data_IF_477670499559
#
_entry.id   IF_477670499559
#
_cell.length_a   1.000
_cell.length_b   1.000
_cell.length_c   1.000
_cell.angle_alpha   90.00
_cell.angle_beta   90.00
_cell.angle_gamma   90.00
#
_symmetry.space_group_name_H-M   'P 1'
#
loop_
_entity.id
_entity.type
_entity.pdbx_description
1 polymer ?
#
# COMPACT_ATOMS: atom_id res chain seq x y z
N UNK A 1 8.28 9.74 7.09
CA UNK A 1 9.41 8.76 8.41
C UNK A 1 10.29 10.03 8.33
N UNK A 2 10.87 9.70 9.17
CA UNK A 2 11.99 10.61 9.77
C UNK A 2 13.49 9.70 10.26
N UNK A 3 14.33 10.29 10.44
CA UNK A 3 15.48 9.80 11.01
C UNK A 3 16.22 10.53 11.98
N UNK A 4 15.67 10.23 13.09
CA UNK A 4 16.05 10.93 14.17
C UNK A 4 15.73 9.98 15.91
N UNK A 5 16.67 10.72 16.79
CA UNK A 5 16.68 10.09 17.98
C UNK A 5 16.15 10.85 18.97
N UNK A 6 14.99 9.98 20.17
CA UNK A 6 14.37 10.31 21.00
C UNK A 6 14.75 11.78 21.79
N UNK A 7 15.78 11.82 22.50
CA UNK A 7 16.52 12.81 22.73
C UNK A 7 16.64 14.32 21.87
N UNK A 8 16.47 14.35 21.03
CA UNK A 8 16.59 15.06 19.26
C UNK A 8 15.11 15.76 19.35
N UNK A 9 14.21 14.57 18.95
CA UNK A 9 12.50 14.50 18.83
C UNK A 9 12.19 15.39 19.98
N UNK A 10 12.96 15.19 20.99
CA UNK A 10 11.89 15.51 22.58
C UNK A 10 12.70 17.04 22.85
N UNK A 11 14.03 17.03 22.26
CA UNK A 11 14.47 18.81 22.30
C UNK A 11 13.93 19.65 21.57
N UNK A 12 13.41 18.68 20.30
CA UNK A 12 13.05 19.99 19.29
C UNK A 12 11.23 20.12 19.60
N UNK A 13 10.94 19.30 19.75
CA UNK A 13 9.30 19.62 20.62
C UNK A 13 9.40 20.35 21.72
N UNK A 14 10.05 20.49 22.83
CA UNK A 14 10.12 21.40 23.78
C UNK A 14 10.50 22.45 23.05
N UNK A 15 11.56 23.02 22.09
CA UNK A 15 11.75 24.19 21.80
C UNK A 15 10.59 24.88 21.42
N UNK A 16 9.85 23.97 20.26
CA UNK A 16 8.54 24.82 19.55
C UNK A 16 7.44 24.78 20.60
N UNK A 17 7.19 23.72 20.99
CA UNK A 17 6.08 23.47 22.11
C UNK A 17 6.22 23.72 23.81
N UNK A 18 6.65 24.70 24.27
CA UNK A 18 7.56 24.57 25.68
C UNK A 18 6.32 24.57 27.02
N UNK A 19 4.82 24.62 26.22
CA UNK A 19 4.04 24.88 27.21
C UNK A 19 2.65 23.56 26.83
N UNK A 20 3.46 22.81 26.06
CA UNK A 20 2.53 21.55 25.24
C UNK A 20 2.58 20.47 26.41
N UNK A 21 1.15 20.20 27.27
CA UNK A 21 1.09 18.98 28.03
C UNK A 21 0.83 17.76 27.78
N UNK A 22 0.19 17.81 26.34
CA UNK A 22 -0.14 16.14 25.90
C UNK A 22 1.39 15.56 25.96
N UNK A 23 0.80 14.49 26.18
CA UNK A 23 2.31 13.04 25.81
C UNK A 23 2.58 13.04 24.47
N UNK A 24 1.65 13.56 23.43
CA UNK A 24 1.54 13.00 21.93
C UNK A 24 1.41 14.04 21.21
N UNK A 25 2.06 14.63 20.29
CA UNK A 25 2.01 15.28 18.99
C UNK A 25 0.75 15.17 18.26
N UNK A 26 -0.51 15.00 18.54
CA UNK A 26 -1.67 15.00 17.34
C UNK A 26 -1.64 16.65 16.54
N UNK A 27 -1.20 16.08 15.15
CA UNK A 27 -1.19 17.33 14.00
C UNK A 27 -2.32 17.72 13.63
N UNK A 28 -3.96 16.67 13.95
CA UNK A 28 -4.96 17.72 13.82
C UNK A 28 -5.38 18.41 14.77
N UNK A 29 -5.09 17.68 16.36
CA UNK A 29 -4.99 18.88 17.25
C UNK A 29 -4.78 20.35 17.13
N UNK A 30 -3.37 20.04 16.92
CA UNK A 30 -2.45 21.37 16.63
C UNK A 30 -2.84 22.53 16.20
N UNK A 31 -3.38 21.50 14.82
CA UNK A 31 -3.40 22.62 13.60
C UNK A 31 -4.31 23.33 13.55
N UNK A 32 -5.72 22.87 14.03
CA UNK A 32 -6.75 23.12 14.67
C UNK A 32 -6.70 24.55 15.35
N UNK A 33 -5.73 24.39 16.18
CA UNK A 33 -5.64 26.30 17.19
C UNK A 33 -4.74 26.94 16.68
N UNK A 34 -5.59 28.13 16.33
CA UNK A 34 -4.54 29.48 15.83
C UNK A 34 -3.06 29.50 16.10
N UNK A 35 -2.85 29.47 17.45
CA UNK A 35 -1.78 29.41 18.39
C UNK A 35 -0.57 28.41 18.40
N UNK A 36 -0.77 27.70 17.62
CA UNK A 36 0.16 26.07 17.16
C UNK A 36 0.37 25.75 15.80
N UNK A 37 -0.43 27.12 15.23
CA UNK A 37 -0.17 26.97 13.77
C UNK A 37 1.97 26.95 13.47
N UNK A 38 2.03 28.08 13.93
CA UNK A 38 2.93 29.03 13.60
C UNK A 38 4.33 28.49 14.29
N UNK A 39 4.38 27.43 15.53
CA UNK A 39 5.21 26.28 16.43
C UNK A 39 5.28 25.06 14.96
N UNK A 40 3.63 24.92 14.88
CA UNK A 40 4.23 23.10 13.94
C UNK A 40 4.68 23.62 13.18
N UNK A 41 4.44 24.67 12.42
CA UNK A 41 5.36 24.90 10.56
C UNK A 41 6.95 25.31 10.74
N UNK A 42 7.41 25.90 12.06
CA UNK A 42 8.65 25.63 12.04
C UNK A 42 9.35 24.75 12.65
N UNK A 43 8.42 23.77 13.96
CA UNK A 43 8.71 22.20 13.76
C UNK A 43 8.88 21.20 12.19
N UNK A 44 7.81 21.44 11.63
CA UNK A 44 8.07 20.63 10.17
C UNK A 44 9.22 20.92 9.38
N UNK A 45 9.62 22.97 9.42
CA UNK A 45 10.71 23.14 9.11
C UNK A 45 12.19 22.79 9.22
N UNK A 46 12.55 22.74 10.82
CA UNK A 46 13.66 22.59 11.57
C UNK A 46 13.47 20.81 11.51
N UNK A 47 12.91 19.83 11.39
CA UNK A 47 12.82 18.88 10.99
C UNK A 47 13.04 18.40 9.78
N UNK A 48 12.25 19.19 8.69
CA UNK A 48 13.15 18.64 7.09
C UNK A 48 14.25 19.30 6.55
N UNK A 49 15.08 20.06 7.57
CA UNK A 49 16.35 21.05 7.07
C UNK A 49 17.18 19.68 8.19
N UNK A 50 17.19 19.19 8.88
CA UNK A 50 18.17 18.61 9.82
C UNK A 50 18.38 17.81 9.71
N UNK A 51 16.97 16.50 9.56
CA UNK A 51 16.84 15.50 9.32
C UNK A 51 17.11 14.78 8.35
N UNK A 52 17.21 13.54 7.75
CA UNK A 52 16.63 12.46 6.47
C UNK A 52 15.23 12.43 6.72
N UNK A 53 14.45 13.33 5.55
CA UNK A 53 12.99 12.56 5.89
C UNK A 53 12.92 12.41 4.50
N UNK A 54 11.60 11.40 4.52
CA UNK A 54 11.08 10.36 3.46
C UNK A 54 9.54 10.66 3.65
N UNK A 55 8.63 10.79 2.39
CA UNK A 55 7.44 11.11 2.03
C UNK A 55 6.77 9.99 1.46
N UNK A 56 5.94 9.19 1.52
CA UNK A 56 5.86 8.31 0.94
C UNK A 56 4.24 8.72 0.17
N UNK A 57 3.72 9.23 -0.95
CA UNK A 57 2.36 10.18 -1.43
C UNK A 57 1.60 8.49 -1.93
N UNK A 58 0.34 7.90 -1.82
CA UNK A 58 -0.66 6.86 -2.12
C UNK A 58 -1.72 7.32 -2.67
N UNK A 59 -1.65 7.38 -3.63
CA UNK A 59 -3.23 7.62 -4.36
C UNK A 59 -3.99 6.32 -4.14
N UNK A 60 -4.97 6.34 -3.30
CA UNK A 60 -5.69 5.04 -3.06
C UNK A 60 -6.69 4.31 -4.11
N UNK A 61 -7.22 5.65 -4.74
CA UNK A 61 -7.73 5.13 -6.26
C UNK A 61 -7.02 4.04 -7.47
N UNK A 62 -5.77 4.78 -7.22
CA UNK A 62 -4.46 3.98 -8.46
C UNK A 62 -4.51 2.83 -7.86
N UNK A 63 -4.16 3.07 -6.62
CA UNK A 63 -4.01 1.70 -5.52
C UNK A 63 -4.72 0.60 -5.90
N UNK A 64 -5.90 1.06 -5.75
CA UNK A 64 -6.91 -0.12 -5.62
C UNK A 64 -7.38 -0.34 -7.23
N UNK A 65 -6.99 -0.01 -7.72
CA UNK A 65 -7.01 -0.09 -9.51
C UNK A 65 -5.90 -1.58 -9.85
N UNK A 66 -5.11 -1.09 -9.51
CA UNK A 66 -3.58 -2.06 -9.85
C UNK A 66 -3.65 -2.86 -8.70
N UNK A 67 -4.69 -3.59 -7.58
CA UNK A 67 -4.77 -4.21 -7.01
C UNK A 67 -6.23 -5.38 -7.92
N UNK A 68 -7.29 -4.49 -8.35
CA UNK A 68 -7.95 -5.06 -9.12
C UNK A 68 -7.29 -5.72 -10.04
N UNK A 69 -6.42 -5.14 -11.08
CA UNK A 69 -5.86 -6.06 -11.89
C UNK A 69 -4.87 -6.83 -11.10
N UNK A 70 -4.24 -6.79 -10.38
CA UNK A 70 -3.69 -7.94 -9.82
C UNK A 70 -4.65 -9.32 -9.40
N UNK A 71 -5.62 -9.00 -8.98
CA UNK A 71 -6.80 -9.97 -8.77
C UNK A 71 -7.68 -10.80 -9.11
N UNK A 72 -8.47 -9.49 -10.20
CA UNK A 72 -9.56 -9.89 -10.86
C UNK A 72 -9.10 -9.89 -12.61
N UNK A 73 -7.99 -9.58 -12.83
CA UNK A 73 -7.56 -9.88 -14.57
C UNK A 73 -6.09 -10.64 -14.51
N UNK A 74 -5.20 -10.35 -13.88
CA UNK A 74 -4.21 -11.28 -14.38
C UNK A 74 -4.20 -12.38 -13.83
N UNK A 75 -4.41 -13.19 -12.89
CA UNK A 75 -4.55 -14.47 -13.09
C UNK A 75 -5.30 -15.41 -13.89
N UNK A 76 -6.31 -14.81 -14.69
CA UNK A 76 -6.31 -15.49 -16.12
C UNK A 76 -5.23 -14.96 -17.37
N UNK A 77 -4.50 -14.22 -17.01
CA UNK A 77 -3.35 -14.34 -17.97
C UNK A 77 -2.12 -15.41 -17.70
N UNK A 78 -1.82 -15.18 -16.66
CA UNK A 78 -1.17 -16.55 -16.15
C UNK A 78 -1.39 -17.60 -16.38
N UNK A 79 -2.58 -18.09 -15.95
CA UNK A 79 -2.53 -19.65 -16.64
C UNK A 79 -2.66 -19.64 -17.65
N UNK A 80 -2.52 -18.75 -18.90
CA UNK A 80 -2.58 -19.22 -20.49
C UNK A 80 -0.91 -18.90 -20.37
N UNK A 81 0.08 -18.62 -19.62
CA UNK A 81 1.72 -18.42 -19.34
C UNK A 81 2.26 -16.97 -20.12
N UNK A 82 0.99 -16.09 -20.28
CA UNK A 82 0.54 -14.81 -20.53
C UNK A 82 1.70 -14.00 -19.17
N UNK A 83 2.82 -13.02 -19.13
CA UNK A 83 3.46 -12.26 -18.18
C UNK A 83 2.51 -11.06 -18.23
N UNK A 84 1.43 -10.79 -17.72
CA UNK A 84 0.94 -9.85 -17.41
C UNK A 84 2.12 -8.29 -16.66
N UNK A 85 3.07 -8.32 -16.33
CA UNK A 85 3.90 -7.86 -15.51
C UNK A 85 4.88 -7.61 -16.60
N UNK A 86 5.26 -7.93 -17.58
CA UNK A 86 5.89 -7.55 -18.40
C UNK A 86 6.03 -6.57 -19.48
N UNK A 87 7.38 -5.77 -19.12
CA UNK A 87 7.38 -3.92 -19.48
C UNK A 87 6.03 -3.17 -19.25
N UNK A 88 5.78 -3.59 -17.45
CA UNK A 88 5.27 -2.67 -16.62
C UNK A 88 3.59 -2.72 -17.46
N UNK A 89 2.86 -3.82 -18.35
CA UNK A 89 1.68 -3.56 -18.26
C UNK A 89 0.72 -3.63 -17.79
N UNK A 90 0.87 -4.12 -16.45
CA UNK A 90 -0.05 -3.57 -15.20
C UNK A 90 0.02 -2.32 -15.21
N UNK A 91 0.94 -1.42 -15.21
CA UNK A 91 1.24 -0.31 -14.37
C UNK A 91 0.38 0.73 -15.78
N UNK A 92 0.84 0.34 -17.20
CA UNK A 92 0.41 1.07 -18.48
C UNK A 92 -1.48 1.16 -18.57
N UNK A 93 -2.14 -0.14 -18.23
CA UNK A 93 -3.27 -0.88 -17.94
C UNK A 93 -4.27 0.02 -17.33
N UNK A 94 -3.16 -0.13 -15.41
CA UNK A 94 -3.85 0.55 -14.34
C UNK A 94 -4.14 2.27 -14.94
N UNK A 95 -2.99 2.77 -15.43
CA UNK A 95 -2.86 4.35 -15.47
C UNK A 95 -4.29 5.04 -16.63
N UNK A 96 -4.46 3.46 -17.59
CA UNK A 96 -5.38 4.11 -18.71
C UNK A 96 -7.01 3.87 -18.15
N UNK A 97 -7.17 3.06 -17.47
CA UNK A 97 -8.65 2.58 -16.21
C UNK A 97 -8.56 4.19 -15.17
N UNK A 98 -7.12 4.96 -14.92
CA UNK A 98 -7.26 5.41 -14.05
C UNK A 98 -7.86 6.86 -14.47
N UNK A 99 -7.12 7.00 -16.06
CA UNK A 99 -7.53 8.18 -16.37
C UNK A 99 -8.57 8.69 -17.20
N UNK A 100 -8.85 7.37 -17.97
CA UNK A 100 -10.09 7.34 -19.13
C UNK A 100 -11.28 6.56 -18.78
N UNK A 101 -10.78 5.23 -17.97
CA UNK A 101 -11.97 4.57 -16.87
C UNK A 101 -13.13 5.21 -16.63
N UNK A 102 -13.34 6.26 -15.92
CA UNK A 102 -14.48 7.32 -15.41
C UNK A 102 -15.26 7.90 -16.65
N UNK A 103 -14.82 8.32 -18.24
CA UNK A 103 -15.09 8.70 -18.80
C UNK A 103 -15.82 7.64 -20.25
N UNK A 104 -14.82 6.73 -20.51
CA UNK A 104 -14.96 5.44 -21.30
C UNK A 104 -16.30 4.48 -20.79
N UNK A 105 -16.28 4.18 -18.89
CA UNK A 105 -16.73 3.37 -18.54
C UNK A 105 -17.96 3.83 -18.27
N UNK A 106 -18.31 5.34 -17.86
CA UNK A 106 -19.05 6.11 -16.78
C UNK A 106 -18.38 6.09 -15.35
N UNK A 107 -18.33 7.13 -14.91
CA UNK A 107 -18.31 7.43 -13.60
C UNK A 107 -19.04 6.38 -12.60
N UNK A 108 -19.68 6.63 -12.73
CA UNK A 108 -20.50 5.88 -11.07
C UNK A 108 -20.70 4.59 -11.73
N UNK A 109 -20.55 3.57 -12.73
CA UNK A 109 -20.68 2.85 -12.73
C UNK A 109 -19.16 2.11 -12.96
N UNK A 110 -18.49 2.99 -13.13
CA UNK A 110 -16.46 2.10 -12.77
C UNK A 110 -16.30 2.32 -11.22
N UNK A 111 -17.04 3.38 -10.46
CA UNK A 111 -16.72 3.70 -9.17
C UNK A 111 -17.54 2.11 -8.46
N UNK A 112 -18.60 1.95 -8.89
CA UNK A 112 -19.64 0.51 -8.70
C UNK A 112 -18.69 -0.72 -8.78
N UNK A 113 -17.95 -0.70 -9.83
CA UNK A 113 -17.18 -1.62 -10.30
C UNK A 113 -16.16 -2.09 -8.54
N UNK A 114 -15.13 -1.09 -8.73
CA UNK A 114 -14.27 -0.57 -8.02
C UNK A 114 -14.93 -1.03 -5.94
N UNK A 115 -16.18 -0.28 -5.75
CA UNK A 115 -16.62 -0.95 -4.81
C UNK A 115 -17.22 -2.50 -4.36
N UNK A 116 -17.59 -3.03 -5.30
CA UNK A 116 -17.53 -4.70 -5.55
C UNK A 116 -16.61 -5.47 -5.34
N UNK A 117 -15.18 -5.08 -5.88
CA UNK A 117 -14.10 -5.75 -5.80
C UNK A 117 -13.75 -5.56 -4.95
N UNK A 118 -13.68 -4.07 -3.70
CA UNK A 118 -13.49 -4.21 -2.46
C UNK A 118 -13.94 -5.18 -1.26
N UNK A 119 -15.68 -4.63 -1.82
CA UNK A 119 -16.99 -5.91 -0.83
C UNK A 119 -15.97 -7.21 -1.19
N UNK A 120 -16.24 -8.12 -2.73
CA UNK A 120 -15.30 -9.28 -2.48
C UNK A 120 -14.37 -9.76 -2.09
N UNK A 121 -13.75 -9.01 -1.80
CA UNK A 121 -12.05 -9.14 -1.55
C UNK A 121 -12.54 -8.81 0.47
N UNK A 122 -12.98 -8.55 0.80
CA UNK A 122 -12.96 -8.52 2.09
C UNK A 122 -14.08 -9.53 2.31
N UNK A 123 -15.44 -9.84 2.16
CA UNK A 123 -16.29 -11.02 2.36
C UNK A 123 -16.31 -11.93 1.50
N UNK A 124 -15.11 -12.51 0.93
CA UNK A 124 -14.93 -13.45 0.38
C UNK A 124 -16.00 -14.70 -0.11
N UNK A 125 -17.57 -13.96 -0.06
CA UNK A 125 -18.53 -15.28 -0.57
C UNK A 125 -19.00 -15.28 -1.69
N UNK A 126 -19.20 -16.15 -2.28
CA UNK A 126 -20.04 -16.26 -3.75
C UNK A 126 -21.02 -15.06 -4.31
N UNK A 127 -21.61 -14.45 -2.84
CA UNK A 127 -23.00 -13.58 -3.29
C UNK A 127 -21.85 -12.09 -4.12
N UNK A 128 -20.73 -11.99 -2.94
CA UNK A 128 -20.09 -11.28 -2.94
C UNK A 128 -19.52 -10.92 -4.67
N UNK A 129 -18.89 -12.15 -4.86
CA UNK A 129 -17.87 -12.52 -5.90
C UNK A 129 -18.82 -12.45 -7.02
N UNK A 130 -20.29 -12.83 -6.98
CA UNK A 130 -21.47 -12.61 -8.36
C UNK A 130 -21.45 -11.43 -8.04
N UNK A 131 -22.07 -10.48 -7.47
CA UNK A 131 -21.85 -8.94 -7.32
C UNK A 131 -20.58 -8.27 -8.24
N UNK A 132 -19.54 -8.58 -7.93
CA UNK A 132 -18.42 -7.91 -8.57
C UNK A 132 -18.65 -8.49 -10.32
N UNK A 133 -18.63 -9.73 -10.47
CA UNK A 133 -19.07 -10.60 -12.20
C UNK A 133 -19.95 -9.37 -12.46
N UNK A 134 -21.12 -9.37 -12.03
CA UNK A 134 -22.33 -8.43 -12.35
C UNK A 134 -21.92 -7.01 -12.66
N UNK A 135 -21.43 -6.58 -11.59
CA UNK A 135 -21.18 -4.95 -11.74
C UNK A 135 -20.21 -4.64 -13.36
N UNK A 136 -19.18 -5.78 -13.36
CA UNK A 136 -18.26 -5.79 -14.31
C UNK A 136 -19.52 -6.09 -15.74
N UNK A 137 -20.06 -6.68 -15.85
CA UNK A 137 -21.10 -7.14 -17.42
C UNK A 137 -21.69 -6.34 -17.51
N UNK A 138 -22.19 -4.71 -16.06
CA UNK A 138 -22.94 -3.78 -16.36
C UNK A 138 -22.29 -2.49 -17.32
N UNK A 139 -20.92 -2.76 -17.36
CA UNK A 139 -20.09 -1.69 -18.13
C UNK A 139 -20.03 -2.22 -19.07
N UNK A 140 -19.54 -1.41 -20.46
CA UNK A 140 -19.17 -1.61 -21.45
C UNK A 140 -17.97 -1.80 -21.99
N UNK A 141 -17.44 -3.61 -20.97
CA UNK A 141 -16.77 -4.14 -20.72
C UNK A 141 -15.47 -4.33 -22.46
N UNK A 142 -16.55 -4.39 -23.11
CA UNK A 142 -15.58 -5.14 -24.63
C UNK A 142 -14.84 -3.81 -25.53
N UNK A 143 -14.77 -2.87 -24.55
CA UNK A 143 -14.43 -1.53 -25.09
C UNK A 143 -12.74 -2.08 -24.24
N UNK A 144 -12.59 -2.34 -23.45
CA UNK A 144 -11.15 -2.87 -22.83
C UNK A 144 -11.34 -3.96 -22.18
N UNK A 145 -11.56 -5.11 -23.12
CA UNK A 145 -11.52 -6.67 -22.64
C UNK A 145 -10.42 -6.84 -22.02
N UNK A 146 -9.25 -6.59 -22.19
CA UNK A 146 -8.10 -7.27 -21.71
C UNK A 146 -7.66 -6.58 -20.39
N UNK A 147 -8.66 -5.24 -19.63
CA UNK A 147 -8.49 -5.14 -18.37
C UNK A 147 -10.17 -5.73 -17.34
N UNK A 148 -11.04 -5.91 -18.50
CA UNK A 148 -12.54 -6.60 -17.51
C UNK A 148 -13.28 -7.36 -18.16
N UNK A 149 -12.86 -7.68 -19.24
CA UNK A 149 -13.19 -9.39 -20.11
C UNK A 149 -12.98 -10.45 -18.74
N UNK A 150 -11.84 -10.73 -18.34
CA UNK A 150 -11.45 -11.64 -16.89
C UNK A 150 -12.51 -11.94 -16.08
N UNK A 151 -12.81 -10.85 -15.33
CA UNK A 151 -14.00 -10.74 -14.84
C UNK A 151 -15.54 -10.74 -14.84
N UNK A 152 -15.87 -9.86 -16.11
CA UNK A 152 -16.87 -9.89 -16.81
C UNK A 152 -17.30 -11.26 -17.28
N UNK A 153 -16.62 -12.44 -17.77
CA UNK A 153 -16.75 -13.84 -18.19
C UNK A 153 -16.95 -14.20 -17.11
N UNK A 154 -16.25 -14.07 -15.52
CA UNK A 154 -16.59 -14.62 -14.45
C UNK A 154 -15.35 -15.80 -14.19
N UNK A 155 -13.98 -15.48 -14.87
CA UNK A 155 -12.95 -16.24 -14.75
C UNK A 155 -12.77 -17.52 -13.23
N UNK A 156 -12.78 -18.23 -13.35
CA UNK A 156 -12.89 -19.06 -12.07
C UNK A 156 -11.39 -18.84 -11.40
N UNK A 157 -10.39 -18.61 -12.31
CA UNK A 157 -9.11 -18.34 -11.69
C UNK A 157 -9.00 -16.90 -10.99
N UNK A 158 -9.01 -15.92 -11.89
CA UNK A 158 -9.76 -14.76 -10.94
C UNK A 158 -10.35 -14.76 -9.88
N UNK A 159 -11.59 -15.38 -9.51
CA UNK A 159 -12.57 -15.38 -8.91
C UNK A 159 -11.83 -15.96 -7.31
N UNK A 160 -11.03 -17.51 -7.71
CA UNK A 160 -10.23 -17.84 -6.66
C UNK A 160 -9.11 -17.22 -6.38
N UNK A 161 -8.68 -16.25 -6.86
CA UNK A 161 -7.50 -15.61 -6.36
C UNK A 161 -8.13 -14.03 -5.35
N UNK A 162 -9.04 -13.64 -5.92
CA UNK A 162 -9.91 -12.56 -4.75
C UNK A 162 -10.62 -13.69 -3.76
N UNK A 163 -10.76 -14.80 -3.62
CA UNK A 163 -11.48 -15.70 -2.25
C UNK A 163 -9.98 -16.37 -1.50
N UNK A 164 -9.06 -15.90 -2.13
CA UNK A 164 -8.04 -16.59 -1.20
C UNK A 164 -7.75 -16.06 0.02
N UNK A 165 -7.49 -16.56 1.53
CA UNK A 165 -7.53 -16.12 2.31
C UNK A 165 -5.75 -15.57 2.46
N UNK A 166 -5.93 -14.13 3.12
CA UNK A 166 -4.94 -13.49 3.18
C UNK A 166 -5.03 -12.08 2.26
N UNK A 167 -5.67 -12.39 0.97
CA UNK A 167 -5.79 -11.12 -0.09
C UNK A 167 -6.63 -10.33 0.59
N UNK A 168 -5.91 -8.80 0.19
CA UNK A 168 -6.56 -7.61 1.01
C UNK A 168 -6.43 -6.31 0.07
N UNK A 169 -6.92 -5.47 -0.20
CA UNK A 169 -7.03 -4.04 -0.58
C UNK A 169 -6.51 -3.26 0.09
N UNK A 170 -6.10 -3.21 1.34
CA UNK A 170 -5.14 -2.46 2.48
C UNK A 170 -4.30 -2.50 2.08
N UNK A 171 -4.54 -1.20 2.04
CA UNK A 171 -2.56 -0.13 1.48
C UNK A 171 -1.38 -0.11 2.48
N UNK A 172 -1.96 -0.15 3.51
CA UNK A 172 -0.77 -0.31 5.09
C UNK A 172 0.69 -0.63 4.96
N UNK A 173 0.48 -1.84 3.91
CA UNK A 173 2.07 -3.11 4.08
C UNK A 173 1.99 -2.48 2.59
N UNK A 174 1.52 -1.98 1.43
CA UNK A 174 2.34 -1.44 0.25
C UNK A 174 2.99 -0.36 0.66
N UNK A 175 2.37 0.75 1.34
CA UNK A 175 3.16 2.35 2.47
C UNK A 175 4.42 1.90 3.14
N UNK A 176 3.85 1.20 3.88
CA UNK A 176 4.93 0.76 5.10
C UNK A 176 6.51 0.24 4.00
N UNK A 177 5.89 -0.85 2.95
CA UNK A 177 6.89 -1.36 2.34
C UNK A 177 8.00 -0.12 1.56
N UNK A 178 7.25 0.80 0.89
CA UNK A 178 7.24 1.66 -0.14
C UNK A 178 9.08 2.64 0.95
N UNK A 179 8.09 3.23 2.06
CA UNK A 179 8.83 3.54 3.23
C UNK A 179 10.15 3.22 3.21
N UNK A 180 9.73 1.72 3.98
CA UNK A 180 11.71 0.80 4.53
C UNK A 180 12.49 0.82 3.07
N UNK A 181 11.84 0.68 1.70
CA UNK A 181 12.59 0.20 1.22
C UNK A 181 13.79 1.47 0.92
N UNK A 182 12.27 2.87 0.56
CA UNK A 182 13.31 3.92 0.67
C UNK A 182 14.54 4.55 1.52
N UNK A 183 14.19 4.08 2.57
CA UNK A 183 14.86 3.97 3.91
C UNK A 183 16.30 3.60 3.99
N UNK A 184 15.72 2.06 3.31
CA UNK A 184 17.03 1.42 3.01
C UNK A 184 18.29 2.12 1.50
N UNK A 185 17.85 2.82 0.80
CA UNK A 185 18.44 3.22 0.07
C UNK A 185 19.22 4.29 0.69
N UNK A 186 18.27 5.39 1.54
CA UNK A 186 19.17 6.44 2.24
C UNK A 186 20.09 6.20 3.51
N UNK A 187 20.02 4.68 4.09
CA UNK A 187 20.17 4.57 5.34
C UNK A 187 22.10 4.63 5.06
N UNK A 188 22.71 5.28 6.34
CA UNK A 188 24.19 4.88 6.13
C UNK A 188 24.65 3.66 6.74
N UNK A 189 23.95 2.85 7.51
CA UNK A 189 24.36 1.28 8.22
C UNK A 189 23.08 0.77 8.88
N UNK A 190 22.80 0.48 10.22
CA UNK A 190 21.58 -0.32 10.44
C UNK A 190 21.24 0.86 11.07
N UNK A 191 19.79 0.41 11.13
CA UNK A 191 18.63 1.27 11.57
C UNK A 191 17.35 0.37 11.93
N UNK A 192 16.75 1.05 13.23
CA UNK A 192 15.64 0.57 13.48
C UNK A 192 14.43 1.33 12.78
N UNK A 193 12.96 0.65 13.03
CA UNK A 193 11.94 1.40 11.95
C UNK A 193 10.95 1.16 13.45
N UNK A 194 10.91 2.78 14.07
CA UNK A 194 9.04 2.37 14.82
C UNK A 194 7.96 3.06 14.12
N UNK A 195 7.03 2.74 14.01
CA UNK A 195 5.95 3.47 13.54
C UNK A 195 4.68 3.73 14.38
N UNK A 196 4.22 4.21 14.26
CA UNK A 196 2.63 4.82 15.32
C UNK A 196 1.81 3.39 15.45
N UNK A 197 1.11 3.05 16.00
CA UNK A 197 0.36 1.97 16.34
C UNK A 197 -1.16 2.25 15.75
N UNK A 198 -1.29 1.32 14.65
CA UNK A 198 -1.95 1.17 13.50
C UNK A 198 -3.12 0.19 13.84
N UNK A 199 -3.98 -0.41 13.87
CA UNK A 199 -4.68 -1.87 13.84
C UNK A 199 -4.14 -2.72 12.49
N UNK A 200 -4.00 -1.97 11.39
CA UNK A 200 -3.92 -2.25 9.76
C UNK A 200 -2.33 -2.84 10.37
N UNK A 201 -1.20 -2.10 10.85
CA UNK A 201 0.07 -2.56 10.54
C UNK A 201 0.28 -3.74 11.60
N UNK A 202 -0.43 -3.96 12.68
CA UNK A 202 -0.26 -4.71 13.89
C UNK A 202 -0.84 -6.26 13.25
N UNK A 203 -1.98 -6.35 12.38
CA UNK A 203 -2.48 -7.64 11.63
C UNK A 203 -1.05 -7.86 11.32
N UNK A 204 -0.37 -7.39 10.09
CA UNK A 204 0.99 -7.70 9.81
C UNK A 204 2.38 -7.97 9.95
N UNK A 205 2.23 -7.27 11.60
CA UNK A 205 3.39 -7.88 12.50
C UNK A 205 4.16 -8.91 11.93
N UNK A 206 3.81 -10.04 12.03
CA UNK A 206 4.49 -11.51 11.83
C UNK A 206 5.14 -11.43 10.30
N UNK A 207 4.45 -10.93 9.06
CA UNK A 207 4.85 -10.74 7.74
C UNK A 207 6.23 -9.43 7.64
N UNK A 208 5.79 -8.45 8.59
CA UNK A 208 6.86 -6.93 8.78
C UNK A 208 8.32 -7.69 9.20
N UNK A 209 8.04 -8.76 10.43
CA UNK A 209 9.76 -9.26 10.79
C UNK A 209 10.22 -10.00 9.63
N UNK A 210 9.48 -11.11 8.72
CA UNK A 210 9.53 -11.48 7.47
C UNK A 210 10.51 -10.59 6.80
N UNK A 211 10.66 -9.44 6.52
CA UNK A 211 11.62 -8.59 5.43
C UNK A 211 12.93 -7.91 5.88
N UNK A 212 12.86 -8.56 7.04
CA UNK A 212 13.85 -8.30 8.14
C UNK A 212 14.79 -9.11 7.97
N UNK A 213 16.53 -8.85 7.78
CA UNK A 213 17.28 -9.84 7.55
C UNK A 213 18.14 -10.98 8.38
N UNK A 214 17.35 -11.93 8.20
CA UNK A 214 17.36 -13.27 8.71
C UNK A 214 19.05 -13.95 8.49
N UNK A 215 19.71 -14.84 9.21
CA UNK A 215 20.84 -15.45 9.06
C UNK A 215 20.17 -16.91 7.91
N UNK A 216 18.83 -17.38 7.65
CA UNK A 216 18.56 -18.20 7.15
C UNK A 216 18.19 -18.08 5.47
N UNK A 217 18.65 -18.57 4.47
CA UNK A 217 18.56 -18.31 3.43
C UNK A 217 16.87 -19.01 3.00
N UNK A 218 16.17 -17.96 2.74
CA UNK A 218 14.75 -18.46 2.00
C UNK A 218 15.06 -18.72 0.85
N UNK A 219 15.00 -19.66 0.64
CA UNK A 219 15.14 -20.41 -1.16
C UNK A 219 13.28 -20.50 -1.68
N UNK A 220 13.23 -19.29 -2.53
CA UNK A 220 11.83 -20.09 -3.41
C UNK A 220 12.00 -20.64 -4.37
N UNK A 221 11.04 -21.46 -4.53
CA UNK A 221 11.01 -22.32 -5.75
C UNK A 221 10.85 -21.21 -6.90
N UNK A 222 11.74 -21.25 -7.63
CA UNK A 222 11.64 -20.69 -9.35
C UNK A 222 10.22 -21.01 -9.95
N UNK A 223 9.45 -20.61 -10.26
CA UNK A 223 8.56 -20.89 -11.63
C UNK A 223 9.17 -20.71 -12.83
N UNK A 224 8.77 -22.16 -14.06
CA UNK A 224 9.27 -21.78 -14.84
C UNK A 224 9.46 -20.35 -15.68
N UNK A 225 8.18 -19.49 -15.25
CA UNK A 225 8.23 -18.50 -16.41
C UNK A 225 8.72 -17.18 -15.78
N UNK A 226 9.09 -17.61 -14.71
CA UNK A 226 9.88 -15.90 -14.09
C UNK A 226 10.87 -16.33 -13.36
N UNK A 227 12.73 -15.58 -13.28
CA UNK A 227 13.22 -15.76 -11.98
C UNK A 227 13.01 -14.52 -11.56
N UNK A 228 11.85 -14.45 -10.13
CA UNK A 228 11.91 -13.37 -9.58
C UNK A 228 12.59 -13.54 -8.69
N UNK A 229 14.07 -12.61 -9.30
CA UNK A 229 14.95 -12.16 -7.78
C UNK A 229 14.25 -11.26 -7.11
N UNK A 230 13.63 -11.29 -6.10
CA UNK A 230 13.22 -10.51 -5.52
C UNK A 230 14.20 -10.19 -3.97
N UNK A 231 14.71 -9.20 -4.27
CA UNK A 231 15.91 -8.46 -3.09
C UNK A 231 15.10 -8.29 -1.76
N UNK A 232 14.24 -9.11 -1.38
CA UNK A 232 12.95 -8.76 -0.27
C UNK A 232 13.71 -8.73 1.32
N UNK A 233 15.29 -9.16 1.13
CA UNK A 233 15.85 -8.50 2.76
C UNK A 233 16.24 -7.12 2.43
N UNK A 234 15.57 -6.29 3.73
CA UNK A 234 16.21 -5.57 3.95
C UNK A 234 17.23 -5.80 4.69
N UNK A 235 18.53 -4.79 4.14
CA UNK A 235 19.94 -4.92 4.37
C UNK A 235 20.43 -4.38 6.08
N UNK A 236 19.57 -3.23 6.09
CA UNK A 236 20.07 -2.60 7.05
C UNK A 236 19.19 -2.08 8.44
N UNK A 237 17.89 -2.59 7.78
CA UNK A 237 16.49 -2.40 9.16
C UNK A 237 17.33 -3.51 9.98
N UNK A 238 16.90 -3.10 11.30
CA UNK A 238 17.46 -4.25 12.44
C UNK A 238 15.87 -4.65 13.00
N UNK A 239 15.10 -3.83 12.83
CA UNK A 239 14.15 -4.20 14.07
C UNK A 239 13.01 -3.47 13.18
N UNK A 240 11.55 -3.74 13.19
CA UNK A 240 10.52 -3.22 13.11
C UNK A 240 9.53 -2.74 14.13
N UNK A 241 9.05 -2.07 14.82
CA UNK A 241 8.14 -2.20 16.12
C UNK A 241 7.22 -0.75 15.92
N UNK A 242 5.87 -1.31 16.48
CA UNK A 242 4.97 -0.92 17.12
C UNK A 242 5.17 -0.20 18.30
N UNK A 243 4.68 0.70 17.90
CA UNK A 243 5.29 1.93 19.57
C UNK A 243 3.21 2.40 19.87
N UNK A 244 3.23 1.55 21.35
CA UNK A 244 2.07 2.43 21.90
C UNK A 244 2.38 3.79 22.28
N UNK A 245 1.60 4.88 21.87
CA UNK A 245 1.70 5.95 22.81
C UNK A 245 0.96 5.73 23.96
N UNK A 246 1.48 6.25 24.80
CA UNK A 246 1.31 5.60 26.64
C UNK A 246 0.01 6.60 26.74
#
# INVERSE_FOLDING_TARGET
AVSIGDDEASRLIREHFPKLQAPELKYHALARRPGYRQPLIELQRAVLSQHMCVTYVCDKRFLLILMFLDYAVEPFYYERGEDFYKDGQNYALASLLYTVGPTLLGTAAFDDLLVAFQRAVKAKTPQALDALVNAARKLNWPELPEALGPIALGSPECLSAIATPGVSTDAAMVVLQSLTTRMEVMAAGPYRVEHDQSENLLTYHDLLQRYIRHEDVVTFRQSEIASITFPLKLQSVTQIDSKHSP
#
